data_IF_096704619174
#
_entry.id   IF_096704619174
#
_cell.length_a   1.000
_cell.length_b   1.000
_cell.length_c   1.000
_cell.angle_alpha   90.00
_cell.angle_beta   90.00
_cell.angle_gamma   90.00
#
_symmetry.space_group_name_H-M   'P 1'
#
loop_
_entity.id
_entity.type
_entity.pdbx_description
1 polymer ?
#
# COMPACT_ATOMS: atom_id res chain seq x y z
N UNK A 1 29.58 17.06 -9.70
CA UNK A 1 28.65 15.98 -9.14
C UNK A 1 27.22 16.46 -9.22
N UNK A 2 26.28 16.07 -9.92
CA UNK A 2 25.21 16.47 -10.05
C UNK A 2 24.15 15.71 -9.15
N UNK A 3 24.00 16.80 -8.24
CA UNK A 3 22.70 16.13 -7.43
C UNK A 3 21.39 16.20 -7.82
N UNK A 4 21.10 14.63 -8.55
CA UNK A 4 19.46 14.53 -9.21
C UNK A 4 18.62 14.68 -8.32
N UNK A 5 18.15 16.07 -7.62
CA UNK A 5 17.31 16.38 -7.03
C UNK A 5 16.47 15.98 -7.69
N UNK A 6 15.17 14.60 -7.12
CA UNK A 6 14.27 14.36 -7.08
C UNK A 6 13.43 15.37 -6.95
N UNK A 7 12.03 15.62 -7.38
CA UNK A 7 12.25 17.01 -6.96
C UNK A 7 11.10 16.95 -5.27
N UNK A 8 11.16 18.02 -4.30
CA UNK A 8 10.38 17.78 -3.55
C UNK A 8 9.15 16.79 -3.09
N UNK A 9 8.29 17.29 -4.20
CA UNK A 9 7.10 16.28 -4.67
C UNK A 9 7.61 14.91 -4.36
N UNK A 10 8.14 14.16 -4.55
CA UNK A 10 8.42 13.06 -4.65
C UNK A 10 8.84 12.66 -2.79
N UNK A 11 8.97 13.62 -2.17
CA UNK A 11 9.13 13.19 -0.46
C UNK A 11 8.06 12.68 0.25
N UNK A 12 6.50 13.44 0.00
CA UNK A 12 5.57 13.42 0.76
C UNK A 12 4.68 11.97 0.29
N UNK A 13 5.10 11.32 -1.29
CA UNK A 13 4.96 9.99 -1.47
C UNK A 13 5.63 8.91 -0.80
N UNK A 14 6.96 8.79 -0.08
CA UNK A 14 7.48 7.92 0.26
C UNK A 14 6.78 7.96 1.87
N UNK A 15 7.15 7.26 2.71
CA UNK A 15 6.89 6.38 4.44
C UNK A 15 7.31 7.73 4.86
N UNK A 16 8.55 8.04 5.07
CA UNK A 16 9.31 9.37 5.47
C UNK A 16 8.82 10.85 5.42
N UNK A 17 7.96 10.86 4.33
CA UNK A 17 7.13 12.28 3.90
C UNK A 17 5.65 12.03 4.18
N UNK A 18 5.43 11.20 4.00
CA UNK A 18 3.73 10.80 4.65
C UNK A 18 3.81 11.49 6.59
N UNK A 19 4.86 10.63 6.91
CA UNK A 19 5.36 10.97 8.96
C UNK A 19 5.89 12.28 8.55
N UNK A 20 6.25 13.35 7.93
CA UNK A 20 6.84 14.74 8.36
C UNK A 20 5.49 15.29 7.73
N UNK A 21 4.80 14.99 6.65
CA UNK A 21 3.63 15.70 6.22
C UNK A 21 2.73 15.94 6.99
N UNK A 22 2.31 14.58 7.39
CA UNK A 22 1.39 15.09 8.97
C UNK A 22 1.22 16.57 9.87
N UNK A 23 2.68 16.88 9.58
CA UNK A 23 2.90 18.31 10.22
C UNK A 23 2.31 19.48 9.52
N UNK A 24 2.17 19.70 7.86
CA UNK A 24 1.68 20.76 7.50
C UNK A 24 0.50 20.23 6.42
N UNK A 25 -0.57 21.32 6.63
CA UNK A 25 -1.67 21.13 5.75
C UNK A 25 -2.02 19.99 5.10
N UNK A 26 -3.16 19.07 5.18
CA UNK A 26 -3.06 17.85 4.81
C UNK A 26 -4.52 18.64 3.40
N UNK A 27 -4.41 19.39 2.52
CA UNK A 27 -5.10 19.57 1.36
C UNK A 27 -4.42 19.85 0.43
N UNK A 28 -3.16 19.62 0.12
CA UNK A 28 -2.10 18.99 -1.21
C UNK A 28 -2.54 17.85 -1.50
N UNK A 29 -3.57 17.53 -2.24
CA UNK A 29 -3.86 16.40 -3.28
C UNK A 29 -2.50 16.21 -3.87
N UNK A 30 -1.18 15.83 -3.42
CA UNK A 30 -0.20 15.51 -3.97
C UNK A 30 -0.21 14.06 -5.52
N UNK A 31 -0.08 14.79 -6.55
CA UNK A 31 -0.33 13.55 -7.54
C UNK A 31 1.27 12.10 -7.32
N UNK A 32 0.87 11.39 -7.15
CA UNK A 32 1.86 10.50 -6.79
C UNK A 32 1.76 9.18 -7.66
N UNK A 33 1.35 9.68 -8.50
CA UNK A 33 0.21 8.34 -9.65
C UNK A 33 -0.03 7.40 -9.57
N UNK A 34 -0.53 6.83 -8.47
CA UNK A 34 -1.03 5.55 -7.87
C UNK A 34 -2.58 5.55 -8.63
N UNK A 35 -3.59 4.04 -9.00
CA UNK A 35 -4.53 4.30 -8.92
C UNK A 35 -4.75 3.10 -7.75
N UNK A 36 -6.66 3.97 -7.72
CA UNK A 36 -7.34 3.36 -6.52
C UNK A 36 -7.65 1.77 -6.37
N UNK A 37 -8.08 0.73 -5.40
CA UNK A 37 -8.32 -0.29 -5.58
C UNK A 37 -9.24 -0.35 -5.98
N UNK A 38 -10.75 0.69 -6.57
CA UNK A 38 -11.59 0.93 -7.16
C UNK A 38 -11.51 0.48 -8.12
N UNK A 39 -10.31 1.00 -9.05
CA UNK A 39 -9.72 1.35 -10.50
C UNK A 39 -9.16 -0.44 -11.22
N UNK A 40 -8.46 -0.72 -9.92
CA UNK A 40 -7.73 -2.02 -9.76
C UNK A 40 -8.87 -3.10 -9.99
N UNK A 41 -10.00 -3.15 -9.33
CA UNK A 41 -10.92 -3.81 -9.55
C UNK A 41 -11.92 -4.39 -10.75
N UNK A 42 -11.91 -3.37 -11.38
CA UNK A 42 -12.39 -3.12 -12.53
C UNK A 42 -11.31 -3.54 -14.13
N UNK A 43 -10.07 -2.97 -13.95
CA UNK A 43 -8.86 -3.60 -14.26
C UNK A 43 -7.91 -4.74 -13.99
N UNK A 44 -9.05 -5.75 -13.96
CA UNK A 44 -7.76 -7.04 -13.57
C UNK A 44 -7.04 -7.46 -14.75
N UNK A 45 -5.76 -7.82 -13.97
CA UNK A 45 -4.65 -8.40 -14.47
C UNK A 45 -4.54 -9.57 -14.42
N UNK A 46 -3.96 -10.49 -15.46
CA UNK A 46 -3.58 -11.94 -15.69
C UNK A 46 -3.13 -12.19 -14.06
N UNK A 47 -1.95 -11.49 -13.71
CA UNK A 47 -1.52 -11.63 -12.27
C UNK A 47 -2.18 -11.91 -11.25
N UNK A 48 -3.04 -10.95 -11.03
CA UNK A 48 -4.36 -10.75 -9.88
C UNK A 48 -5.01 -11.86 -9.75
N UNK A 49 -5.33 -12.93 -11.09
CA UNK A 49 -5.59 -13.96 -10.88
C UNK A 49 -5.14 -15.05 -10.64
N UNK A 50 -4.39 -15.20 -10.98
CA UNK A 50 -3.63 -16.08 -10.59
C UNK A 50 -2.50 -16.00 -9.00
N UNK A 51 -1.96 -15.20 -8.94
CA UNK A 51 -0.95 -15.06 -7.98
C UNK A 51 -2.22 -14.76 -6.64
N UNK A 52 -1.73 -15.42 -5.24
CA UNK A 52 -2.28 -15.99 -4.25
C UNK A 52 -1.63 -14.38 -2.88
N UNK A 53 -2.32 -13.39 -2.70
CA UNK A 53 -2.27 -12.44 -1.59
C UNK A 53 -0.92 -13.08 -0.56
N UNK A 54 -1.06 -14.48 -0.43
CA UNK A 54 0.27 -15.07 0.41
C UNK A 54 1.60 -15.23 -0.55
N UNK A 55 1.63 -15.94 -1.25
CA UNK A 55 2.70 -15.62 -2.40
C UNK A 55 3.56 -14.08 -2.43
N UNK A 56 2.36 -13.29 -2.67
CA UNK A 56 3.31 -11.77 -2.96
C UNK A 56 3.62 -11.42 -1.24
N UNK A 57 3.09 -11.64 -0.24
CA UNK A 57 3.31 -11.14 1.04
C UNK A 57 3.99 -11.70 1.92
N UNK A 58 4.37 -13.05 1.68
CA UNK A 58 4.31 -14.25 2.77
C UNK A 58 3.21 -14.24 3.70
N UNK A 59 2.37 -13.42 3.92
CA UNK A 59 1.19 -14.09 4.78
C UNK A 59 -0.08 -13.89 4.59
N UNK A 60 -1.29 -14.04 5.07
CA UNK A 60 -2.15 -13.29 4.79
C UNK A 60 -3.10 -12.75 6.15
N UNK A 61 -3.97 -11.94 6.01
CA UNK A 61 -4.17 -10.98 6.94
C UNK A 61 -5.01 -11.61 8.52
N UNK A 62 -4.14 -11.36 9.11
CA UNK A 62 -4.89 -12.02 10.87
C UNK A 62 -4.68 -11.00 11.83
N UNK A 63 -5.66 -10.38 11.89
CA UNK A 63 -6.16 -9.21 12.52
C UNK A 63 -6.95 -9.35 14.05
N UNK A 64 -6.82 -8.92 14.84
CA UNK A 64 -7.32 -9.60 16.29
C UNK A 64 -8.81 -9.78 15.96
N UNK A 65 -9.14 -8.97 14.89
CA UNK A 65 -11.10 -9.52 14.67
C UNK A 65 -10.78 -10.38 13.60
N UNK A 66 -10.79 -11.31 13.20
CA UNK A 66 -10.59 -12.22 11.85
C UNK A 66 -9.48 -12.92 11.36
N UNK A 67 -9.66 -14.00 11.03
CA UNK A 67 -8.16 -14.76 9.63
C UNK A 67 -8.92 -14.46 8.62
N UNK A 68 -8.62 -14.22 7.59
CA UNK A 68 -8.87 -14.66 5.97
C UNK A 68 -8.93 -16.29 5.93
N UNK A 69 -9.87 -16.57 5.63
CA UNK A 69 -10.28 -18.18 5.18
C UNK A 69 -9.38 -18.52 4.33
N UNK A 70 -8.44 -19.29 4.02
CA UNK A 70 -8.11 -19.55 2.63
C UNK A 70 -6.75 -18.71 2.13
N UNK A 71 -6.31 -19.18 1.00
CA UNK A 71 -5.60 -18.12 0.65
C UNK A 71 -5.90 -17.62 -0.90
N UNK A 72 -6.59 -16.26 -0.48
CA UNK A 72 -7.62 -15.32 -1.45
C UNK A 72 -6.19 -14.67 -2.65
N UNK A 73 -6.75 -14.85 -4.06
CA UNK A 73 -6.19 -14.43 -4.87
C UNK A 73 -6.27 -12.61 -4.37
N UNK A 74 -4.84 -12.56 -5.48
CA UNK A 74 -4.96 -10.56 -5.30
C UNK A 74 -6.27 -10.09 -5.69
N UNK A 75 -7.10 -10.63 -6.79
CA UNK A 75 -8.46 -10.13 -7.27
C UNK A 75 -9.81 -10.48 -6.20
N UNK A 76 -9.62 -11.31 -5.86
CA UNK A 76 -10.68 -11.76 -4.37
C UNK A 76 -10.39 -10.53 -3.51
N UNK A 77 -9.01 -10.56 -3.06
CA UNK A 77 -8.76 -9.54 -2.41
C UNK A 77 -9.36 -8.26 -2.23
N UNK A 78 -8.94 -7.39 -3.76
CA UNK A 78 -9.65 -6.49 -4.01
C UNK A 78 -11.26 -5.99 -4.01
N UNK A 79 -11.79 -7.56 -3.70
CA UNK A 79 -13.14 -7.92 -3.77
C UNK A 79 -14.06 -8.12 -2.61
N UNK A 80 -13.26 -8.30 -1.38
CA UNK A 80 -13.12 -7.99 0.05
C UNK A 80 -13.30 -6.60 0.18
N UNK A 81 -14.91 -6.87 1.15
CA UNK A 81 -15.47 -5.06 1.62
C UNK A 81 -16.67 -5.87 3.00
N UNK A 82 -15.71 -4.91 3.99
CA UNK A 82 -16.83 -4.67 5.03
C UNK A 82 -16.11 -5.46 6.57
N UNK A 83 -16.44 -6.39 7.13
CA UNK A 83 -16.10 -7.40 8.12
C UNK A 83 -14.60 -8.35 7.53
N UNK A 84 -14.65 -8.40 6.16
CA UNK A 84 -13.29 -9.27 6.09
C UNK A 84 -11.97 -8.62 5.71
N UNK A 85 -12.37 -7.45 5.21
CA UNK A 85 -10.86 -6.40 4.76
C UNK A 85 -11.42 -5.15 6.04
N UNK A 86 -10.89 -4.81 7.36
CA UNK A 86 -11.19 -4.27 8.01
C UNK A 86 -10.31 -3.19 7.79
N UNK A 87 -10.84 -1.53 6.87
CA UNK A 87 -10.47 -0.39 6.41
C UNK A 87 -9.98 -0.72 4.72
N UNK A 88 -10.24 -1.36 4.15
CA UNK A 88 -9.46 -2.09 2.79
C UNK A 88 -8.17 -2.52 2.78
N UNK A 89 -7.57 -2.61 4.01
CA UNK A 89 -6.20 -2.69 3.85
C UNK A 89 -5.53 -3.56 2.59
N UNK A 90 -6.24 -5.08 2.50
CA UNK A 90 -5.48 -5.98 1.23
C UNK A 90 -5.96 -5.34 0.30
N UNK A 91 -6.90 -4.34 0.06
CA UNK A 91 -7.63 -4.05 -1.57
C UNK A 91 -6.25 -2.91 -2.04
N UNK A 92 -6.07 -1.97 -0.76
CA UNK A 92 -5.07 -0.68 -0.92
C UNK A 92 -3.89 -1.64 -0.91
N UNK A 93 -3.21 -2.94 -0.24
CA UNK A 93 -1.71 -3.56 -0.43
C UNK A 93 -2.02 -3.70 -2.09
N UNK A 94 -3.34 -4.42 -2.40
CA UNK A 94 -2.73 -5.01 -3.91
C UNK A 94 -2.62 -3.98 -4.47
N UNK A 95 -3.25 -2.74 -4.58
CA UNK A 95 -3.65 -1.66 -5.67
C UNK A 95 -2.44 -1.09 -5.44
N UNK A 96 -1.27 -0.84 -4.33
CA UNK A 96 -0.05 -0.28 -4.35
C UNK A 96 1.29 -1.24 -5.14
N UNK A 97 1.24 -2.62 -4.52
CA UNK A 97 1.91 -3.76 -5.39
C UNK A 97 1.63 -3.63 -7.28
N UNK A 98 0.08 -3.48 -7.30
CA UNK A 98 0.01 -3.09 -8.67
C UNK A 98 0.46 -1.83 -9.38
N UNK A 99 0.74 -0.78 -9.13
CA UNK A 99 0.86 0.57 -9.29
C UNK A 99 2.10 0.45 -9.53
N UNK A 100 3.06 -0.09 -8.35
CA UNK A 100 4.93 -0.25 -8.43
C UNK A 100 4.86 -1.27 -9.64
N UNK A 101 3.91 -2.18 -9.86
CA UNK A 101 4.21 -3.35 -11.02
C UNK A 101 3.95 -2.08 -12.71
N UNK A 102 2.99 -1.25 -12.60
CA UNK A 102 2.65 -0.92 -13.98
C UNK A 102 2.52 0.99 -13.99
N UNK A 103 3.14 1.50 -13.08
CA UNK A 103 3.64 2.96 -13.45
C UNK A 103 5.24 2.92 -12.86
N UNK A 104 5.54 2.83 -13.54
CA UNK A 104 7.38 3.14 -13.29
C UNK A 104 7.87 4.55 -12.57
N UNK A 105 6.79 5.68 -13.15
CA UNK A 105 6.73 7.01 -12.04
C UNK A 105 5.54 6.51 -10.61
N UNK A 106 5.80 5.35 -10.18
CA UNK A 106 5.29 5.50 -8.64
C UNK A 106 6.33 5.58 -8.36
N UNK A 107 6.15 6.15 -6.41
CA UNK A 107 7.31 6.40 -5.65
C UNK A 107 7.75 5.41 -4.93
N UNK A 108 6.85 4.46 -4.75
CA UNK A 108 7.18 2.81 -4.46
C UNK A 108 7.54 2.36 -4.98
N UNK A 109 8.55 0.97 -4.62
CA UNK A 109 9.16 -0.52 -5.40
C UNK A 109 8.28 -1.18 -4.86
N UNK A 110 7.83 -2.33 -5.77
CA UNK A 110 7.38 -3.29 -5.53
C UNK A 110 8.20 -4.01 -4.44
N UNK A 111 9.40 -4.35 -3.93
CA UNK A 111 9.69 -4.71 -2.37
C UNK A 111 9.68 -4.28 -1.61
N UNK A 112 9.37 -2.17 -1.77
CA UNK A 112 8.92 -1.59 -0.48
C UNK A 112 7.43 -2.22 -0.34
N UNK A 113 6.76 -1.84 -0.98
CA UNK A 113 5.17 -2.07 -1.25
C UNK A 113 4.92 -3.46 0.15
N UNK A 114 6.17 -4.93 -0.83
CA UNK A 114 5.66 -6.18 0.06
C UNK A 114 6.18 -5.79 1.20
N UNK A 115 7.69 -5.57 1.91
CA UNK A 115 8.48 -5.04 2.91
C UNK A 115 6.97 -4.81 4.02
N UNK A 116 6.62 -3.33 3.48
CA UNK A 116 5.92 -2.98 4.60
C UNK A 116 4.16 -3.91 4.54
N UNK A 117 3.71 -4.23 3.20
CA UNK A 117 2.05 -5.02 3.87
C UNK A 117 2.87 -6.20 4.76
N UNK A 118 4.53 -7.31 4.64
CA UNK A 118 4.26 -8.22 5.32
C UNK A 118 5.13 -8.06 6.79
N UNK A 119 5.38 -7.27 6.93
CA UNK A 119 6.13 -6.34 8.63
C UNK A 119 4.18 -6.25 9.12
N UNK A 120 3.74 -5.05 8.36
CA UNK A 120 1.65 -5.06 9.25
C UNK A 120 1.34 -6.59 9.53
N UNK A 121 1.41 -7.30 8.08
CA UNK A 121 0.78 -8.46 8.43
C UNK A 121 1.56 -9.68 9.80
N UNK A 122 2.98 -9.66 10.00
CA UNK A 122 3.84 -10.24 11.05
C UNK A 122 3.48 -9.31 12.63
N UNK A 123 3.37 -8.20 12.60
CA UNK A 123 3.75 -7.56 14.02
C UNK A 123 2.05 -6.42 13.85
N UNK A 124 2.05 -6.50 12.96
CA UNK A 124 0.14 -5.70 13.11
C UNK A 124 0.72 -4.39 12.93
N UNK A 125 2.34 -3.68 12.87
CA UNK A 125 2.79 -2.57 12.84
C UNK A 125 3.55 -2.37 11.57
N UNK A 126 3.73 -1.00 10.70
CA UNK A 126 4.96 -1.16 10.07
C UNK A 126 6.11 -0.16 11.21
N UNK A 127 7.84 -0.51 10.92
CA UNK A 127 8.32 0.41 11.64
C UNK A 127 9.37 1.24 10.29
N UNK A 128 8.83 2.35 10.25
CA UNK A 128 9.90 3.06 9.48
C UNK A 128 11.15 3.69 9.82
N UNK A 129 12.10 2.67 8.58
CA UNK A 129 13.85 2.52 9.63
C UNK A 129 14.16 4.02 9.77
N UNK A 130 13.72 5.11 9.11
CA UNK A 130 14.49 6.28 8.83
C UNK A 130 13.97 7.35 10.61
N UNK A 131 12.71 6.75 10.65
CA UNK A 131 12.40 7.50 11.88
C UNK A 131 12.06 6.91 13.21
N UNK A 132 12.06 5.46 13.21
CA UNK A 132 11.76 4.63 14.48
C UNK A 132 10.22 4.46 14.73
N UNK A 133 9.75 5.09 13.71
CA UNK A 133 7.84 5.32 14.06
C UNK A 133 7.00 4.07 13.59
N UNK A 134 6.40 4.02 14.02
CA UNK A 134 5.53 2.36 13.74
C UNK A 134 3.84 3.01 13.05
N UNK A 135 3.28 3.00 12.25
CA UNK A 135 2.51 3.04 11.44
C UNK A 135 1.70 1.51 11.62
N UNK A 136 0.80 1.65 12.32
CA UNK A 136 -0.69 0.65 11.90
C UNK A 136 -1.29 0.25 11.13
N UNK A 137 -1.88 -0.48 10.63
CA UNK A 137 -2.57 -1.00 9.35
C UNK A 137 -3.53 0.18 8.95
N UNK A 138 -4.22 0.97 9.41
CA UNK A 138 -5.34 2.45 9.36
C UNK A 138 -3.91 3.17 8.57
N UNK A 139 -3.25 3.77 9.87
CA UNK A 139 -2.02 4.58 9.33
C UNK A 139 -1.52 4.38 7.47
N UNK A 140 -1.08 2.78 7.33
CA UNK A 140 -0.77 2.30 6.24
C UNK A 140 -2.08 2.18 4.76
N UNK A 141 -2.74 2.51 5.70
CA UNK A 141 -3.83 2.63 4.32
C UNK A 141 -3.84 4.12 4.07
N UNK A 142 -4.12 4.48 5.05
CA UNK A 142 -4.21 6.34 4.70
C UNK A 142 -2.72 6.78 4.21
N UNK A 143 -1.75 6.14 4.04
CA UNK A 143 -0.56 6.51 3.20
C UNK A 143 -0.97 5.92 2.07
N UNK A 144 -1.05 4.56 1.77
CA UNK A 144 -1.33 4.18 0.38
C UNK A 144 -2.67 5.14 -0.44
N UNK A 145 -3.65 5.41 0.18
CA UNK A 145 -4.46 6.24 -0.19
C UNK A 145 -3.96 7.31 -0.61
N UNK A 146 -3.21 8.33 0.31
CA UNK A 146 -2.67 9.48 -0.94
C UNK A 146 -1.84 9.30 -1.60
N UNK A 147 -0.90 7.84 -2.02
CA UNK A 147 0.31 7.88 -3.17
C UNK A 147 -1.41 7.35 -4.06
N UNK A 148 -2.55 7.44 -4.15
CA UNK A 148 -3.71 7.09 -4.97
C UNK A 148 -4.03 8.45 -5.62
N UNK A 149 -4.13 8.43 -7.03
CA UNK A 149 -5.11 9.42 -7.68
C UNK A 149 -6.62 8.76 -7.46
N UNK A 150 -7.06 9.68 -7.38
CA UNK A 150 -8.85 9.95 -7.05
C UNK A 150 -9.49 9.49 -8.12
#
# INVERSE_FOLDING_TARGET
MAVSSKPALAHFCTVSGFLSGNLSHHDDRHYCGGRSPGYWMNHVTPEMKTRTFREVFGDVWRGKYGKWSGDPTLYEVLKMTGHDDRYQFGAHAVAAFQNALEFSDYPMSVDEVVDIVAQVLAFGYYTSPGTGQTLDAQDVVGFFYQTFDA
#
